data_IF_745761520159
#
_entry.id   IF_745761520159
#
_cell.length_a   1.000
_cell.length_b   1.000
_cell.length_c   1.000
_cell.angle_alpha   90.00
_cell.angle_beta   90.00
_cell.angle_gamma   90.00
#
_symmetry.space_group_name_H-M   'P 1'
#
loop_
_entity.id
_entity.type
_entity.pdbx_description
1 polymer ?
#
# COMPACT_ATOMS: atom_id res chain seq x y z
N UNK A 1 6.54 24.44 -21.46
CA UNK A 1 5.43 25.62 -21.37
C UNK A 1 5.03 26.17 -20.13
N UNK A 2 4.69 27.27 -20.32
CA UNK A 2 4.33 28.33 -19.37
C UNK A 2 2.56 27.71 -18.99
N UNK A 3 3.16 27.88 -17.87
CA UNK A 3 0.73 27.87 -17.46
C UNK A 3 0.22 27.78 -17.63
N UNK A 4 0.26 29.80 -18.30
CA UNK A 4 -0.71 30.08 -18.58
C UNK A 4 -1.33 29.47 -20.46
N UNK A 5 -0.10 29.08 -21.31
CA UNK A 5 -0.33 28.60 -22.51
C UNK A 5 -1.10 27.40 -21.67
N UNK A 6 -0.70 26.08 -20.76
CA UNK A 6 -1.29 25.07 -20.47
C UNK A 6 -3.01 25.39 -20.12
N UNK A 7 -2.96 26.47 -19.97
CA UNK A 7 -4.21 26.89 -18.94
C UNK A 7 -4.86 26.04 -17.74
N UNK A 8 -3.45 26.54 -16.69
CA UNK A 8 -3.28 25.72 -15.50
C UNK A 8 -4.23 27.03 -14.30
N UNK A 9 -5.12 27.07 -13.62
CA UNK A 9 -5.61 27.88 -13.03
C UNK A 9 -4.40 28.17 -12.04
N UNK A 10 -4.65 29.33 -11.44
CA UNK A 10 -3.64 29.85 -10.62
C UNK A 10 -4.11 29.28 -9.14
N UNK A 11 -5.26 28.70 -8.61
CA UNK A 11 -4.98 28.13 -7.91
C UNK A 11 -4.63 26.42 -7.79
N UNK A 12 -3.90 26.01 -8.75
CA UNK A 12 -3.32 24.95 -8.57
C UNK A 12 -2.08 24.79 -8.17
N UNK A 13 -1.87 24.65 -7.01
CA UNK A 13 -0.43 24.84 -6.59
C UNK A 13 0.46 22.91 -6.66
N UNK A 14 1.82 23.19 -6.61
CA UNK A 14 2.89 22.28 -6.88
C UNK A 14 2.37 21.52 -5.45
N UNK A 15 1.81 20.05 -5.42
CA UNK A 15 1.44 18.81 -5.10
C UNK A 15 2.65 17.85 -5.32
N UNK A 16 3.31 17.22 -3.86
CA UNK A 16 4.18 16.03 -4.36
C UNK A 16 3.28 14.63 -4.30
N UNK A 17 3.61 13.53 -4.50
CA UNK A 17 3.09 12.55 -4.94
C UNK A 17 2.00 11.80 -3.32
N UNK A 18 3.52 12.33 -2.22
CA UNK A 18 2.53 11.60 -1.05
C UNK A 18 1.44 12.88 -0.66
N UNK A 19 1.75 13.84 -0.60
CA UNK A 19 0.54 15.01 -0.12
C UNK A 19 -1.04 14.80 -1.61
N UNK A 20 -0.11 14.47 -2.61
CA UNK A 20 -1.78 14.12 -3.55
C UNK A 20 -2.32 13.22 -2.87
N UNK A 21 -1.54 11.71 -2.89
CA UNK A 21 -2.28 10.58 -2.34
C UNK A 21 -2.88 10.75 -0.92
N UNK A 22 -2.52 11.46 0.24
CA UNK A 22 -2.88 11.70 1.61
C UNK A 22 -4.12 12.56 0.91
N UNK A 23 -4.46 13.50 0.74
CA UNK A 23 -5.28 14.79 0.26
C UNK A 23 -6.60 13.69 -1.15
N UNK A 24 -6.24 12.21 -1.39
CA UNK A 24 -7.17 11.47 -2.19
C UNK A 24 -7.99 10.45 -0.68
N UNK A 25 -6.78 10.16 -0.20
CA UNK A 25 -7.33 9.02 1.16
C UNK A 25 -8.19 9.86 1.98
N UNK A 26 -7.83 11.25 2.05
CA UNK A 26 -8.90 11.92 3.24
C UNK A 26 -9.98 12.02 2.36
N UNK A 27 -10.44 12.34 0.80
CA UNK A 27 -11.64 13.11 0.57
C UNK A 27 -12.63 11.32 0.09
N UNK A 28 -11.78 9.89 -0.09
CA UNK A 28 -12.13 9.09 0.18
C UNK A 28 -13.08 8.18 1.59
N UNK A 29 -12.33 8.63 2.32
CA UNK A 29 -12.65 8.70 3.81
C UNK A 29 -14.28 9.74 4.53
N UNK A 30 -13.74 11.08 4.06
CA UNK A 30 -15.28 12.02 3.86
C UNK A 30 -16.06 11.64 3.16
N UNK A 31 -16.03 10.69 2.19
CA UNK A 31 -17.31 9.95 0.76
C UNK A 31 -17.36 8.66 1.51
N UNK A 32 -17.24 8.21 2.85
CA UNK A 32 -17.29 7.21 3.24
C UNK A 32 -16.71 5.74 2.47
N UNK A 33 -15.88 6.09 0.84
CA UNK A 33 -15.52 4.70 0.42
C UNK A 33 -15.51 3.59 1.41
N UNK A 34 -16.19 2.63 1.15
CA UNK A 34 -15.79 1.45 1.93
C UNK A 34 -14.04 0.90 1.85
N UNK A 35 -13.34 0.66 2.93
CA UNK A 35 -12.19 0.29 3.57
C UNK A 35 -11.65 0.30 4.42
N UNK A 36 -10.74 -0.54 5.31
CA UNK A 36 -9.98 -0.58 6.59
C UNK A 36 -8.89 -0.09 6.27
N UNK A 37 -8.40 -0.50 4.83
CA UNK A 37 -7.03 -0.70 4.71
C UNK A 37 -6.20 -0.18 3.18
N UNK A 38 -4.80 0.91 3.73
CA UNK A 38 -4.59 1.84 2.59
C UNK A 38 -3.04 0.57 2.11
N UNK A 39 -3.19 0.33 0.86
CA UNK A 39 -1.74 -0.71 0.24
C UNK A 39 -1.40 0.73 -0.24
N UNK A 40 -0.03 0.48 -0.61
CA UNK A 40 0.77 1.60 -0.96
C UNK A 40 2.06 0.81 -1.22
N UNK A 41 3.10 1.40 -2.33
CA UNK A 41 4.23 0.67 -2.64
C UNK A 41 5.64 1.30 -2.09
N UNK A 42 6.72 1.33 -2.26
CA UNK A 42 7.77 1.53 -1.66
C UNK A 42 7.77 3.70 -1.61
N UNK A 43 7.76 3.67 -2.57
CA UNK A 43 7.37 5.18 -2.98
C UNK A 43 6.71 6.10 -1.84
N UNK A 44 5.74 5.43 -1.37
CA UNK A 44 4.97 5.70 -0.61
C UNK A 44 5.20 5.44 0.96
N UNK A 45 5.83 4.42 1.08
CA UNK A 45 6.03 3.45 2.39
C UNK A 45 6.88 3.62 3.38
N UNK A 46 8.16 4.12 2.56
CA UNK A 46 9.07 4.91 3.12
C UNK A 46 9.11 6.23 3.72
N UNK A 47 8.51 6.85 3.48
CA UNK A 47 7.36 8.11 4.29
C UNK A 47 6.94 7.94 5.80
N UNK A 48 7.86 8.02 6.85
CA UNK A 48 6.84 8.06 8.18
C UNK A 48 5.67 9.06 8.05
N UNK A 49 5.83 10.52 7.56
CA UNK A 49 4.21 10.88 7.80
C UNK A 49 3.36 10.38 6.66
N UNK A 50 3.58 9.86 5.56
CA UNK A 50 2.83 8.96 5.28
C UNK A 50 2.14 8.09 6.16
N UNK A 51 2.71 7.27 6.54
CA UNK A 51 2.00 6.16 7.06
C UNK A 51 1.27 6.71 8.44
N UNK A 52 1.83 7.76 9.17
CA UNK A 52 1.16 8.45 10.59
C UNK A 52 0.10 9.25 9.97
N UNK A 53 -0.08 9.60 9.07
CA UNK A 53 -1.16 10.09 8.25
C UNK A 53 -2.55 9.06 8.20
N UNK A 54 -2.25 8.39 7.50
CA UNK A 54 -3.05 7.24 7.12
C UNK A 54 -3.55 6.60 8.30
N UNK A 55 -2.71 6.57 9.17
CA UNK A 55 -2.79 5.87 10.77
C UNK A 55 -3.98 6.99 11.64
N UNK A 56 -3.38 8.32 11.33
CA UNK A 56 -4.70 9.58 11.74
C UNK A 56 -5.77 9.28 11.37
N UNK A 57 -5.55 9.42 9.98
CA UNK A 57 -7.49 9.25 9.50
C UNK A 57 -8.07 7.62 9.65
N UNK A 58 -7.56 6.64 10.61
CA UNK A 58 -8.23 5.61 11.24
C UNK A 58 -8.39 4.44 10.16
N UNK A 59 -7.09 4.61 9.42
CA UNK A 59 -7.01 3.28 8.31
C UNK A 59 -5.80 2.79 8.92
N UNK A 60 -5.57 1.24 8.90
CA UNK A 60 -4.24 -0.02 8.73
C UNK A 60 -4.00 0.59 7.32
N UNK A 61 -2.85 0.19 7.77
CA UNK A 61 -1.77 0.21 6.61
C UNK A 61 -0.86 -1.02 5.86
N UNK A 62 -0.86 -1.56 4.54
CA UNK A 62 0.35 -2.50 4.38
C UNK A 62 0.98 -2.07 2.91
N UNK A 63 2.36 -1.26 3.52
CA UNK A 63 2.99 -0.61 2.85
C UNK A 63 4.29 -1.41 2.23
N UNK A 64 4.85 -1.07 1.14
CA UNK A 64 6.26 -1.17 0.59
C UNK A 64 7.25 -0.75 1.63
N UNK A 65 8.11 -1.25 1.34
CA UNK A 65 9.71 -0.38 2.00
C UNK A 65 10.93 -0.53 1.56
N UNK A 66 12.20 0.11 1.31
CA UNK A 66 13.27 -0.19 1.08
C UNK A 66 14.07 -1.44 1.58
N UNK A 67 14.69 -1.85 1.11
CA UNK A 67 15.86 -2.72 1.86
C UNK A 67 16.88 -1.81 2.74
N UNK A 68 16.50 -0.60 2.79
CA UNK A 68 17.66 0.64 3.77
C UNK A 68 16.50 0.83 5.18
N UNK A 69 15.25 0.72 4.81
CA UNK A 69 15.03 1.28 6.12
C UNK A 69 15.33 0.37 7.51
N UNK A 70 15.47 1.24 8.38
CA UNK A 70 15.85 0.93 10.04
C UNK A 70 14.92 0.93 10.66
N UNK A 71 14.86 -0.30 11.65
CA UNK A 71 14.22 -0.99 12.48
C UNK A 71 14.86 -1.39 13.79
N UNK A 72 14.24 -1.41 15.29
CA UNK A 72 14.48 -2.37 16.08
C UNK A 72 13.64 -3.46 16.45
N UNK A 73 13.60 -4.55 16.49
CA UNK A 73 13.54 -5.77 16.43
C UNK A 73 12.78 -5.76 18.29
N UNK A 74 11.22 -5.68 18.23
CA UNK A 74 10.20 -5.91 19.54
C UNK A 74 11.05 -6.57 20.49
N UNK A 75 11.11 -8.40 20.80
CA UNK A 75 11.93 -8.86 21.50
C UNK A 75 13.59 -8.64 21.89
N UNK A 76 13.95 -8.05 21.14
CA UNK A 76 15.12 -7.14 21.60
C UNK A 76 15.08 -5.43 22.45
N UNK A 77 14.32 -5.09 22.65
CA UNK A 77 14.12 -3.81 23.20
C UNK A 77 14.22 -3.99 25.04
N UNK A 78 14.39 -5.26 25.36
CA UNK A 78 15.19 -5.16 26.74
C UNK A 78 16.20 -4.98 27.08
N UNK A 79 17.51 -4.84 25.96
CA UNK A 79 19.09 -5.20 25.92
C UNK A 79 19.50 -3.52 25.23
N UNK A 80 19.77 -2.37 26.19
CA UNK A 80 19.99 -1.09 26.00
C UNK A 80 20.05 -0.05 24.69
N UNK A 81 19.43 0.68 24.53
CA UNK A 81 19.42 1.38 23.44
C UNK A 81 19.50 0.85 21.88
N UNK A 82 18.60 -0.24 21.72
CA UNK A 82 18.01 -0.76 20.77
C UNK A 82 19.19 -0.81 19.23
N UNK A 83 20.30 -1.88 19.24
CA UNK A 83 20.53 -2.09 17.99
C UNK A 83 19.56 -1.74 16.72
N UNK A 84 19.64 -0.79 16.28
CA UNK A 84 18.69 -0.17 14.84
C UNK A 84 19.64 -1.43 13.49
N UNK A 85 19.28 -1.75 13.25
CA UNK A 85 19.49 -2.38 11.98
C UNK A 85 18.71 -2.45 10.80
N UNK A 86 18.74 -2.36 9.71
CA UNK A 86 18.01 -2.22 8.45
C UNK A 86 17.08 -3.86 8.27
N UNK A 87 15.89 -3.31 7.41
CA UNK A 87 15.04 -4.57 7.62
C UNK A 87 15.76 -5.84 6.64
N UNK A 88 16.65 -5.51 5.90
CA UNK A 88 17.32 -6.56 4.99
C UNK A 88 18.27 -6.91 6.08
N UNK A 89 19.24 -6.34 6.12
CA UNK A 89 20.32 -7.37 7.68
C UNK A 89 19.49 -8.19 8.75
N UNK A 90 18.49 -7.55 9.47
CA UNK A 90 17.98 -8.42 9.96
C UNK A 90 16.93 -9.35 9.56
N UNK A 91 16.51 -9.17 8.64
CA UNK A 91 15.65 -10.68 8.01
C UNK A 91 16.89 -11.77 7.40
N UNK A 92 18.14 -11.23 6.87
CA UNK A 92 19.58 -12.04 7.01
C UNK A 92 19.73 -12.68 8.09
N UNK A 93 19.99 -12.08 9.09
CA UNK A 93 20.48 -12.25 10.75
C UNK A 93 19.69 -13.46 10.90
N UNK A 94 18.15 -13.25 10.36
CA UNK A 94 17.13 -14.96 11.09
C UNK A 94 17.43 -15.47 9.86
N UNK A 95 17.97 -15.90 8.46
CA UNK A 95 18.34 -16.79 8.25
C UNK A 95 17.05 -17.43 7.07
N UNK A 96 17.30 -18.40 6.70
CA UNK A 96 16.58 -18.92 5.74
C UNK A 96 15.45 -19.81 6.41
N UNK A 97 15.82 -20.45 7.74
CA UNK A 97 14.92 -20.89 8.75
C UNK A 97 13.94 -20.20 9.28
N UNK A 98 13.69 -18.93 8.95
CA UNK A 98 12.69 -18.27 9.84
C UNK A 98 11.52 -18.15 8.64
N UNK A 99 11.43 -18.31 7.36
CA UNK A 99 10.99 -17.85 6.07
C UNK A 99 10.18 -19.23 6.36
N UNK A 100 8.91 -18.84 5.92
CA UNK A 100 7.50 -20.31 6.05
C UNK A 100 7.17 -19.92 4.57
N UNK A 101 6.56 -21.27 3.83
CA UNK A 101 6.16 -20.93 2.45
C UNK A 101 4.43 -20.68 2.86
N UNK A 102 3.89 -19.90 2.02
CA UNK A 102 2.60 -19.19 2.22
C UNK A 102 2.28 -19.26 0.61
N UNK A 103 0.57 -20.00 0.54
CA UNK A 103 -0.06 -20.03 -0.35
C UNK A 103 -0.95 -18.88 -0.62
N UNK A 104 -0.75 -17.99 -1.39
CA UNK A 104 -2.81 -16.80 -1.15
C UNK A 104 -3.17 -17.46 -2.10
N UNK A 105 -2.51 -17.98 -3.33
CA UNK A 105 -3.88 -17.94 -4.81
C UNK A 105 -3.98 -18.79 -5.32
N UNK A 106 -4.75 -19.88 -5.39
CA UNK A 106 -4.56 -20.83 -6.73
C UNK A 106 -4.74 -20.35 -8.02
N UNK A 107 -3.91 -19.84 -8.62
CA UNK A 107 -3.58 -19.49 -9.97
C UNK A 107 -4.11 -20.45 -11.21
N UNK A 108 -4.76 -20.06 -12.24
CA UNK A 108 -4.91 -21.01 -13.13
C UNK A 108 -4.37 -22.15 -13.60
N UNK A 109 -3.00 -22.19 -13.28
CA UNK A 109 -1.75 -23.03 -13.65
C UNK A 109 -1.30 -23.23 -12.84
N UNK A 110 -1.15 -22.83 -11.55
CA UNK A 110 -0.17 -23.11 -10.43
C UNK A 110 -0.54 -22.19 -9.53
N UNK A 111 0.11 -22.70 -7.93
CA UNK A 111 -0.62 -22.50 -6.88
C UNK A 111 0.49 -21.25 -6.77
N UNK A 112 -0.18 -19.94 -6.28
CA UNK A 112 1.39 -18.72 -6.12
C UNK A 112 1.21 -19.27 -4.84
N UNK A 113 2.56 -18.97 -4.78
CA UNK A 113 3.17 -19.39 -3.23
C UNK A 113 4.75 -18.60 -3.26
N UNK A 114 5.29 -18.04 -2.02
CA UNK A 114 6.67 -17.63 -2.02
C UNK A 114 6.99 -17.79 -0.27
N UNK A 115 8.36 -17.72 0.10
CA UNK A 115 8.76 -17.83 1.36
C UNK A 115 8.55 -16.35 2.27
N UNK A 116 7.97 -16.26 3.07
CA UNK A 116 7.82 -15.15 4.21
C UNK A 116 8.58 -14.87 5.01
N UNK A 117 8.82 -13.93 5.91
CA UNK A 117 9.65 -14.19 7.34
C UNK A 117 8.34 -13.09 7.91
N UNK A 118 7.77 -13.06 9.15
CA UNK A 118 7.20 -12.04 10.10
C UNK A 118 7.93 -11.83 11.19
N UNK A 119 7.96 -10.66 11.28
CA UNK A 119 8.96 -10.00 12.54
C UNK A 119 8.07 -9.12 13.20
N UNK A 120 8.43 -8.68 14.75
CA UNK A 120 7.19 -7.49 14.96
C UNK A 120 8.83 -6.40 15.23
N UNK A 121 8.22 -5.37 14.93
CA UNK A 121 9.19 -4.37 14.78
C UNK A 121 8.76 -3.02 15.41
N UNK A 122 9.84 -1.67 15.74
CA UNK A 122 9.36 -0.54 15.09
C UNK A 122 10.34 -0.01 14.34
N UNK A 123 9.73 1.02 13.59
CA UNK A 123 10.88 1.71 12.60
C UNK A 123 11.34 2.94 13.32
N UNK A 124 12.52 3.48 13.00
CA UNK A 124 13.46 4.14 13.49
C UNK A 124 13.27 5.25 12.01
N UNK A 125 13.16 6.42 12.75
CA UNK A 125 13.54 8.14 12.00
C UNK A 125 14.04 8.93 12.82
N UNK A 126 14.76 9.50 11.98
CA UNK A 126 15.11 11.09 12.91
C UNK A 126 14.18 12.24 12.68
N UNK A 127 13.22 12.37 13.78
CA UNK A 127 11.90 12.60 13.61
C UNK A 127 12.08 13.14 15.07
N UNK A 128 12.98 13.17 16.20
CA UNK A 128 12.93 13.07 17.56
C UNK A 128 12.21 12.41 18.65
N UNK A 129 11.70 10.83 17.73
CA UNK A 129 10.32 10.39 18.59
C UNK A 129 11.71 8.60 19.35
N UNK A 130 11.26 8.70 20.45
CA UNK A 130 11.96 7.40 20.27
C UNK A 130 11.47 6.47 20.14
N UNK A 131 12.19 4.73 20.37
CA UNK A 131 11.26 3.65 20.20
C UNK A 131 10.00 3.53 21.38
N UNK A 132 10.11 3.76 22.24
CA UNK A 132 9.05 3.89 22.88
C UNK A 132 7.46 4.04 22.53
N UNK A 133 7.75 5.29 21.85
CA UNK A 133 6.59 6.22 21.33
C UNK A 133 5.97 5.79 20.11
N UNK A 134 6.76 4.83 19.40
CA UNK A 134 6.37 4.35 17.85
C UNK A 134 5.67 2.81 17.95
N UNK A 135 4.06 3.03 17.09
CA UNK A 135 3.45 2.12 17.31
C UNK A 135 4.24 0.65 16.52
N UNK A 136 4.16 -0.49 17.25
CA UNK A 136 4.74 -2.02 16.98
C UNK A 136 3.71 -2.65 15.65
N UNK A 137 4.54 -2.85 14.67
CA UNK A 137 4.40 -2.63 13.07
C UNK A 137 4.92 -4.72 13.28
N UNK A 138 3.85 -4.96 11.88
CA UNK A 138 4.54 -6.07 11.73
C UNK A 138 5.26 -5.77 10.21
N UNK A 139 6.89 -6.27 10.06
CA UNK A 139 7.81 -6.37 9.05
C UNK A 139 7.49 -8.08 8.22
N UNK A 140 7.08 -7.89 7.00
CA UNK A 140 7.10 -9.11 6.40
C UNK A 140 8.35 -8.62 5.06
N UNK A 141 8.79 -9.88 5.33
CA UNK A 141 9.87 -10.38 4.04
C UNK A 141 9.24 -11.28 3.50
N UNK A 142 9.57 -10.61 1.72
CA UNK A 142 9.46 -12.10 1.16
C UNK A 142 10.84 -12.33 0.78
N UNK A 143 10.82 -13.82 0.59
CA UNK A 143 12.19 -14.36 0.01
C UNK A 143 11.82 -15.25 -1.61
N UNK A 144 11.36 -14.58 -2.62
CA UNK A 144 11.24 -15.17 -3.55
C UNK A 144 12.26 -16.64 -3.81
N UNK A 145 11.60 -17.61 -4.45
CA UNK A 145 12.71 -18.59 -4.63
C UNK A 145 13.86 -18.55 -6.01
N UNK A 146 14.81 -18.88 -5.63
CA UNK A 146 16.07 -18.37 -6.84
C UNK A 146 16.66 -17.22 -6.62
N UNK A 147 16.44 -16.29 -5.44
CA UNK A 147 17.08 -15.24 -5.40
C UNK A 147 17.86 -15.53 -4.09
N UNK A 148 19.48 -14.21 -3.82
CA UNK A 148 20.00 -15.09 -2.78
C UNK A 148 19.48 -14.23 -1.59
N UNK A 149 18.78 -13.79 -1.26
CA UNK A 149 18.38 -12.71 -0.75
C UNK A 149 16.99 -12.37 -0.31
N UNK A 150 16.24 -12.08 0.34
CA UNK A 150 14.98 -11.28 0.28
C UNK A 150 14.83 -9.59 -0.04
N UNK A 151 13.83 -9.88 -1.24
CA UNK A 151 14.10 -8.85 -1.84
C UNK A 151 12.83 -7.86 -2.07
N UNK A 152 11.75 -8.18 -1.20
CA UNK A 152 10.42 -7.22 -0.84
C UNK A 152 10.43 -7.45 0.52
N UNK A 153 9.99 -6.25 1.07
CA UNK A 153 9.97 -5.81 2.03
C UNK A 153 8.53 -4.77 2.78
N UNK A 154 7.45 -5.33 3.60
CA UNK A 154 6.40 -4.57 4.04
C UNK A 154 6.28 -4.33 5.33
N UNK A 155 5.64 -3.25 5.88
CA UNK A 155 5.48 -2.69 7.05
C UNK A 155 3.96 -2.59 7.01
N UNK A 156 3.32 -3.23 8.21
CA UNK A 156 2.23 -3.02 8.21
C UNK A 156 1.45 -3.36 9.72
N UNK A 157 0.21 -2.50 10.07
CA UNK A 157 -0.32 -2.36 11.40
C UNK A 157 -1.61 -3.21 11.75
N UNK A 158 -1.75 -4.09 10.70
CA UNK A 158 -2.48 -5.79 10.84
C UNK A 158 -2.57 -6.11 11.82
N UNK A 159 -3.67 -6.51 12.57
CA UNK A 159 -3.52 -7.19 13.91
C UNK A 159 -2.93 -8.73 13.72
N UNK A 160 -2.27 -8.88 15.12
CA UNK A 160 -1.61 -10.01 15.61
C UNK A 160 -2.66 -10.93 15.15
N UNK A 161 -4.03 -11.16 15.78
CA UNK A 161 -5.02 -12.34 15.41
C UNK A 161 -4.89 -12.61 13.91
N UNK A 162 -4.66 -11.70 12.96
CA UNK A 162 -4.45 -12.06 11.74
C UNK A 162 -3.93 -13.42 11.11
N UNK A 163 -4.42 -14.14 10.70
CA UNK A 163 -3.52 -15.21 9.95
C UNK A 163 -2.55 -14.77 8.80
N UNK A 164 -1.14 -15.47 8.81
CA UNK A 164 0.06 -14.93 8.08
C UNK A 164 -0.67 -15.29 6.82
N UNK A 165 -1.26 -15.87 6.36
CA UNK A 165 -2.24 -16.26 4.87
C UNK A 165 -3.18 -15.10 4.56
N UNK A 166 -3.62 -14.52 4.97
CA UNK A 166 -4.60 -13.32 5.27
C UNK A 166 -4.08 -12.55 5.01
N UNK A 167 -2.71 -12.04 5.86
CA UNK A 167 -1.74 -10.60 5.86
C UNK A 167 -1.37 -10.60 4.27
N UNK A 168 -0.45 -11.91 3.83
CA UNK A 168 0.02 -12.13 2.92
C UNK A 168 -1.26 -11.69 1.46
N UNK A 169 -2.34 -12.66 1.97
CA UNK A 169 -3.54 -12.11 0.45
C UNK A 169 -3.77 -10.64 0.45
N UNK A 170 -3.87 -10.12 1.10
CA UNK A 170 -3.89 -8.69 1.49
C UNK A 170 -2.87 -7.84 0.78
N UNK A 171 -1.80 -7.98 0.81
CA UNK A 171 -0.38 -7.23 0.10
C UNK A 171 -0.65 -7.84 -1.25
N UNK A 172 -0.95 -8.73 -1.94
CA UNK A 172 -1.00 -9.65 -2.88
C UNK A 172 -2.23 -9.34 -3.39
N UNK A 173 -3.38 -8.15 -2.98
CA UNK A 173 -4.53 -7.14 -3.86
C UNK A 173 -3.79 -6.18 -4.41
N UNK A 174 -2.97 -6.19 -3.76
CA UNK A 174 -2.45 -4.24 -4.85
C UNK A 174 -2.17 -4.73 -6.09
N UNK A 175 -1.65 -5.82 -7.01
CA UNK A 175 -1.86 -6.18 -8.03
C UNK A 175 -2.77 -6.07 -9.31
N UNK A 176 -4.12 -5.72 -8.37
CA UNK A 176 -4.83 -5.11 -9.02
C UNK A 176 -5.31 -3.83 -9.46
N UNK A 177 -4.16 -2.91 -8.80
CA UNK A 177 -4.28 -1.32 -8.99
C UNK A 177 -3.24 -1.84 -10.47
N UNK A 178 -2.36 -2.16 -10.44
CA UNK A 178 -1.68 -2.43 -11.88
C UNK A 178 -2.38 -3.19 -12.75
N UNK A 179 -3.44 -4.54 -13.21
CA UNK A 179 -4.13 -4.52 -13.38
C UNK A 179 -5.37 -3.37 -14.22
N UNK A 180 -5.57 -2.63 -13.17
CA UNK A 180 -6.25 -1.45 -13.94
C UNK A 180 -5.99 -0.50 -14.53
N UNK A 181 -4.60 -0.20 -14.18
CA UNK A 181 -3.64 0.66 -15.27
C UNK A 181 -3.61 0.24 -16.71
N UNK A 182 -3.23 -1.51 -16.19
CA UNK A 182 -2.83 -2.41 -17.87
C UNK A 182 -4.08 -2.15 -18.48
N UNK A 183 -5.55 -2.28 -18.41
CA UNK A 183 -7.03 -2.27 -18.50
C UNK A 183 -7.27 -0.33 -18.67
N UNK A 184 -6.54 0.04 -18.57
CA UNK A 184 -6.84 2.14 -18.60
C UNK A 184 -6.27 2.26 -19.73
N UNK A 185 -5.24 1.90 -20.10
CA UNK A 185 -3.95 2.42 -21.04
C UNK A 185 -4.46 1.41 -21.82
N UNK A 186 -4.32 0.32 -21.85
CA UNK A 186 -4.45 -0.70 -23.39
C UNK A 186 -5.70 -0.51 -23.63
N UNK A 187 -7.12 -0.66 -22.92
CA UNK A 187 -8.65 -0.77 -23.74
C UNK A 187 -9.17 0.86 -23.62
N UNK A 188 -8.89 1.41 -23.24
CA UNK A 188 -9.75 2.76 -22.76
C UNK A 188 -8.49 3.96 -23.17
N UNK A 189 -7.68 3.71 -23.49
CA UNK A 189 -6.57 5.04 -24.31
C UNK A 189 -6.51 5.74 -23.04
N UNK A 190 -6.05 5.46 -21.81
CA UNK A 190 -5.33 6.22 -20.72
C UNK A 190 -4.41 7.20 -21.13
N UNK A 191 -3.11 6.58 -21.73
CA UNK A 191 -2.53 7.41 -22.23
C UNK A 191 -2.38 7.93 -23.88
N UNK A 192 -3.47 7.68 -24.59
CA UNK A 192 -3.78 8.26 -25.62
C UNK A 192 -4.00 9.91 -25.83
N UNK A 193 -3.64 10.54 -24.43
CA UNK A 193 -4.12 11.85 -24.44
C UNK A 193 -2.97 12.17 -25.18
N UNK A 194 -3.23 13.19 -26.55
CA UNK A 194 -1.92 14.04 -27.41
C UNK A 194 -2.06 15.64 -26.98
N UNK A 195 -3.16 15.91 -26.06
CA UNK A 195 -3.60 17.44 -25.53
C UNK A 195 -2.62 17.73 -24.69
N UNK A 196 -2.23 19.62 -24.80
CA UNK A 196 -1.34 20.07 -24.28
C UNK A 196 -2.28 21.20 -23.36
N UNK A 197 -3.12 21.00 -22.53
CA UNK A 197 -4.25 21.96 -21.88
C UNK A 197 -4.24 20.91 -20.60
N UNK A 198 -4.00 21.81 -19.41
CA UNK A 198 -4.85 21.26 -18.14
C UNK A 198 -6.02 20.88 -18.13
N UNK A 199 -7.40 21.54 -19.04
CA UNK A 199 -8.62 21.49 -18.83
C UNK A 199 -9.20 20.03 -19.78
N UNK A 200 -8.27 20.34 -20.75
CA UNK A 200 -7.95 18.73 -22.00
C UNK A 200 -7.61 17.37 -21.42
N UNK A 201 -6.65 17.45 -20.62
CA UNK A 201 -6.18 16.48 -19.63
C UNK A 201 -7.01 16.00 -18.71
N UNK A 202 -7.80 16.79 -17.65
CA UNK A 202 -8.64 16.16 -17.00
C UNK A 202 -9.63 15.82 -17.04
N UNK A 203 -10.20 16.45 -18.39
CA UNK A 203 -11.69 16.18 -19.78
C UNK A 203 -11.40 14.54 -19.50
N UNK A 204 -10.29 14.38 -20.84
CA UNK A 204 -9.52 12.71 -20.89
C UNK A 204 -9.48 11.82 -19.71
N UNK A 205 -8.77 11.80 -19.02
CA UNK A 205 -8.85 11.35 -17.09
C UNK A 205 -9.98 10.72 -16.82
N UNK A 206 -11.10 12.06 -16.62
CA UNK A 206 -12.25 11.47 -15.71
C UNK A 206 -13.80 11.08 -16.91
N UNK A 207 -13.49 10.84 -18.58
CA UNK A 207 -13.95 9.84 -19.50
C UNK A 207 -13.45 8.76 -19.34
N UNK A 208 -12.26 8.57 -19.36
CA UNK A 208 -11.88 7.15 -19.34
C UNK A 208 -11.92 6.38 -17.77
N UNK A 209 -11.84 7.12 -16.71
CA UNK A 209 -12.15 7.10 -15.46
C UNK A 209 -13.88 6.04 -15.32
N UNK A 210 -14.82 7.08 -15.85
CA UNK A 210 -16.24 7.27 -15.67
C UNK A 210 -16.42 5.81 -16.57
N UNK A 211 -15.68 5.31 -17.37
CA UNK A 211 -15.82 4.06 -18.76
C UNK A 211 -16.05 3.38 -17.99
N UNK A 212 -14.39 3.32 -17.29
CA UNK A 212 -13.84 2.60 -16.71
C UNK A 212 -14.76 1.82 -15.75
N UNK A 213 -15.15 2.52 -14.59
CA UNK A 213 -16.46 2.21 -13.97
C UNK A 213 -17.34 1.22 -13.88
N UNK A 214 -18.12 2.12 -15.27
CA UNK A 214 -19.30 1.75 -15.85
C UNK A 214 -19.21 0.06 -16.12
N UNK A 215 -18.32 -0.34 -16.73
CA UNK A 215 -17.43 -1.87 -17.26
C UNK A 215 -17.56 -2.36 -16.29
N UNK A 216 -16.81 -2.27 -15.19
CA UNK A 216 -16.64 -2.71 -13.94
C UNK A 216 -18.02 -3.28 -12.89
N UNK A 217 -18.74 -1.84 -13.10
CA UNK A 217 -20.32 -1.98 -12.58
C UNK A 217 -20.71 -3.43 -13.38
N UNK A 218 -21.11 -3.24 -14.39
CA UNK A 218 -22.06 -3.90 -15.45
C UNK A 218 -21.43 -5.09 -15.27
N UNK A 219 -19.95 -5.78 -14.96
CA UNK A 219 -19.43 -6.86 -14.94
C UNK A 219 -19.65 -7.46 -13.33
N UNK A 220 -19.99 -6.14 -12.61
CA UNK A 220 -19.77 -7.11 -10.93
C UNK A 220 -21.72 -7.19 -10.94
N UNK A 221 -22.38 -6.56 -11.52
CA UNK A 221 -24.10 -6.96 -11.74
C UNK A 221 -23.87 -8.00 -13.15
N UNK A 222 -23.71 -8.54 -13.53
CA UNK A 222 -23.81 -9.65 -14.82
C UNK A 222 -22.95 -11.36 -14.33
N UNK A 223 -22.03 -11.16 -13.20
CA UNK A 223 -20.98 -11.92 -12.27
C UNK A 223 -20.81 -11.43 -10.92
N UNK A 224 -21.74 -11.44 -10.46
CA UNK A 224 -21.46 -11.01 -8.88
C UNK A 224 -20.67 -12.05 -8.25
N UNK A 225 -19.73 -11.55 -7.37
CA UNK A 225 -18.76 -12.09 -6.87
C UNK A 225 -19.13 -13.13 -5.86
N UNK A 226 -19.07 -14.31 -5.75
CA UNK A 226 -19.30 -15.55 -4.79
C UNK A 226 -19.64 -15.11 -3.26
N UNK A 227 -21.11 -15.05 -2.66
CA UNK A 227 -21.47 -14.16 -1.31
C UNK A 227 -20.10 -14.78 -0.18
N UNK A 228 -19.38 -13.77 -0.32
CA UNK A 228 -18.44 -13.91 1.16
C UNK A 228 -19.01 -13.68 2.15
N UNK A 229 -19.04 -13.77 3.24
CA UNK A 229 -19.99 -13.61 4.52
C UNK A 229 -19.23 -11.78 4.61
N UNK A 230 -20.40 -10.83 4.39
CA UNK A 230 -20.86 -9.23 4.68
C UNK A 230 -19.97 -9.23 5.86
N UNK A 231 -18.53 -8.43 5.60
CA UNK A 231 -17.76 -8.18 6.89
C UNK A 231 -18.57 -7.04 7.41
N UNK A 232 -18.40 -6.83 9.10
CA UNK A 232 -19.22 -5.90 10.01
C UNK A 232 -18.49 -4.43 8.84
N UNK A 233 -19.43 -3.31 8.81
CA UNK A 233 -18.46 -2.27 8.52
C UNK A 233 -18.01 -1.43 9.82
N UNK A 234 -17.10 -0.98 9.67
CA UNK A 234 -16.36 -0.58 10.63
C UNK A 234 -16.95 1.37 10.44
N UNK A 235 -17.96 1.77 10.84
CA UNK A 235 -18.45 3.50 11.13
C UNK A 235 -16.93 4.27 11.38
N UNK A 236 -16.25 4.93 10.46
CA UNK A 236 -15.54 5.35 10.96
C UNK A 236 -16.00 6.96 11.24
N UNK A 237 -15.91 7.46 12.99
CA UNK A 237 -16.03 8.45 13.03
C UNK A 237 -14.79 9.15 13.41
N UNK A 238 -15.42 10.23 12.57
CA UNK A 238 -13.98 11.10 12.14
C UNK A 238 -14.35 12.11 13.74
N UNK A 239 -13.69 12.28 14.94
CA UNK A 239 -14.13 13.21 15.84
C UNK A 239 -13.70 14.83 15.29
N UNK A 240 -14.74 15.75 15.38
CA UNK A 240 -14.93 17.16 15.26
C UNK A 240 -13.58 17.59 15.86
#
# INVERSE_FOLDING_TARGET
MPRAEAKIPDAVTFKTKIELALGMIERAALAEVPGDIILADGAYGDSSDFRNAVRLLGFDFGVGVQSTVRVVRLDRLDRSRGDTTTVLDLTMALGRKAFRKVTWRHGSKTRLSSQFCFVRVKTMHDDGLTVADREPLWLVAEWIPGEDKPSKFILTTLPRRMSRKQIVRIFKERWRTERMYEDLKGELGLDHFEGRSFTGWHHHVSVVLCCYAFVVSERVSAFPPSAGRPRPHRQISVAA
#
